data_IF_237699581686
#
_entry.id   IF_237699581686
#
_cell.length_a   1.000
_cell.length_b   1.000
_cell.length_c   1.000
_cell.angle_alpha   90.00
_cell.angle_beta   90.00
_cell.angle_gamma   90.00
#
_symmetry.space_group_name_H-M   'P 1'
#
loop_
_entity.id
_entity.type
_entity.pdbx_description
1 polymer ?
#
# COMPACT_ATOMS: atom_id res chain seq x y z
N UNK A 1 17.87 7.50 -7.46
CA UNK A 1 16.99 8.84 -6.88
C UNK A 1 15.56 8.77 -6.72
N UNK A 2 14.55 8.03 -7.88
CA UNK A 2 13.03 8.14 -7.59
C UNK A 2 12.45 6.97 -6.44
N UNK A 3 12.37 6.13 -6.55
CA UNK A 3 11.57 5.16 -5.07
C UNK A 3 12.15 5.89 -3.94
N UNK A 4 13.01 6.40 -3.23
CA UNK A 4 13.75 6.55 -2.42
C UNK A 4 13.29 8.09 -1.99
N UNK A 5 13.71 8.98 -2.73
CA UNK A 5 12.73 10.07 -3.00
C UNK A 5 11.46 10.53 -2.97
N UNK A 6 10.64 9.63 -3.45
CA UNK A 6 9.47 9.65 -3.81
C UNK A 6 8.75 8.56 -2.21
N UNK A 7 9.61 7.77 -1.86
CA UNK A 7 9.07 7.13 -0.26
C UNK A 7 9.55 8.28 1.14
N UNK A 8 10.55 9.36 0.70
CA UNK A 8 11.14 10.51 1.89
C UNK A 8 9.75 11.90 1.80
N UNK A 9 8.91 11.77 1.11
CA UNK A 9 7.80 12.65 0.77
C UNK A 9 6.85 12.16 1.59
N UNK A 10 6.32 10.57 1.52
CA UNK A 10 5.51 9.91 2.38
C UNK A 10 5.88 10.08 4.38
N UNK A 11 5.26 10.20 4.99
CA UNK A 11 5.81 10.20 6.65
C UNK A 11 4.40 9.05 6.69
N UNK A 12 4.03 9.13 8.21
CA UNK A 12 3.44 8.61 8.71
C UNK A 12 2.31 8.79 8.68
N UNK A 13 1.00 8.15 8.79
CA UNK A 13 -0.44 8.44 8.30
C UNK A 13 -0.78 9.49 6.89
N UNK A 14 0.61 9.21 5.92
CA UNK A 14 -0.09 9.35 4.40
C UNK A 14 -0.37 8.35 3.66
N UNK A 15 -1.34 8.18 2.62
CA UNK A 15 -2.36 7.40 2.16
C UNK A 15 -1.41 7.17 0.95
N UNK A 16 -0.87 5.98 0.75
CA UNK A 16 -0.07 5.45 -0.52
C UNK A 16 -1.18 4.29 -1.73
N UNK A 17 -0.96 4.58 -2.24
CA UNK A 17 -2.28 3.78 -3.49
C UNK A 17 -0.96 2.45 -3.82
N UNK A 18 -1.30 1.18 -3.56
CA UNK A 18 -0.92 0.18 -4.53
C UNK A 18 -1.56 -0.37 -6.08
N UNK A 19 -1.12 0.12 -6.88
CA UNK A 19 -2.18 -0.37 -7.72
C UNK A 19 -1.36 -1.19 -9.04
N UNK A 20 -1.02 -2.01 -8.86
CA UNK A 20 -0.65 -3.28 -9.51
C UNK A 20 -1.16 -4.90 -9.43
N UNK A 21 -0.98 -5.28 -10.72
CA UNK A 21 -1.12 -7.19 -10.85
C UNK A 21 -0.89 -7.70 -9.35
N UNK A 22 -1.34 -9.05 -9.42
CA UNK A 22 -0.58 -9.99 -8.61
C UNK A 22 0.98 -10.36 -8.86
N UNK A 23 1.82 -9.95 -8.16
CA UNK A 23 3.07 -10.34 -8.14
C UNK A 23 3.75 -10.22 -6.67
N UNK A 24 4.89 -10.93 -6.57
CA UNK A 24 5.72 -10.82 -5.68
C UNK A 24 6.45 -10.01 -4.81
N UNK A 25 6.54 -8.57 -5.69
CA UNK A 25 6.83 -7.35 -5.87
C UNK A 25 5.51 -6.23 -4.49
N UNK A 26 4.31 -6.76 -4.67
CA UNK A 26 3.05 -6.56 -3.94
C UNK A 26 3.06 -6.27 -2.17
N UNK A 27 3.69 -7.62 -1.71
CA UNK A 27 3.45 -7.74 -0.34
C UNK A 27 4.69 -6.94 -0.07
N UNK A 28 5.76 -7.20 -1.04
CA UNK A 28 6.64 -5.93 -0.40
C UNK A 28 6.35 -4.50 -0.44
N UNK A 29 6.14 -4.39 -1.61
CA UNK A 29 5.31 -2.83 -1.12
C UNK A 29 4.40 -2.68 0.01
N UNK A 30 3.31 -3.23 0.31
CA UNK A 30 2.94 -3.56 1.13
C UNK A 30 3.54 -3.15 2.36
N UNK A 31 4.52 -4.05 2.81
CA UNK A 31 5.39 -4.28 4.33
C UNK A 31 6.42 -3.02 4.00
N UNK A 32 6.87 -2.27 2.87
CA UNK A 32 7.27 -0.91 3.09
C UNK A 32 6.87 0.10 3.17
N UNK A 33 5.69 0.24 2.68
CA UNK A 33 4.48 1.15 2.83
C UNK A 33 4.53 1.52 4.54
N UNK A 34 3.98 0.26 4.78
CA UNK A 34 3.70 0.39 6.56
C UNK A 34 4.56 -0.12 7.69
N UNK A 35 5.67 -0.17 6.75
CA UNK A 35 6.77 -0.20 8.29
C UNK A 35 7.34 0.72 8.05
N UNK A 36 7.05 1.93 7.43
CA UNK A 36 7.19 3.68 7.71
C UNK A 36 6.19 4.20 8.50
N UNK A 37 5.15 3.61 8.65
CA UNK A 37 3.82 3.71 9.50
C UNK A 37 2.66 4.92 8.30
N UNK A 38 2.95 4.77 7.06
CA UNK A 38 2.24 5.47 6.27
C UNK A 38 1.05 4.25 6.04
N UNK A 39 -0.01 4.69 5.43
CA UNK A 39 -1.10 3.96 4.94
C UNK A 39 -1.09 3.46 3.90
N UNK A 40 -1.13 1.86 3.42
CA UNK A 40 -1.88 1.01 2.08
C UNK A 40 -3.28 1.53 1.48
N UNK A 41 -3.36 1.66 0.94
CA UNK A 41 -4.48 1.29 0.16
C UNK A 41 -4.48 0.53 -1.03
N UNK A 42 -5.06 -0.15 -1.66
CA UNK A 42 -5.16 -1.09 -3.43
C UNK A 42 -6.90 -1.23 -3.65
N UNK A 43 -6.02 -1.26 -4.98
CA UNK A 43 -7.25 -0.92 -6.33
C UNK A 43 -7.05 -2.17 -6.99
N UNK A 44 -8.11 -2.98 -7.54
CA UNK A 44 -8.21 -3.85 -8.39
C UNK A 44 -7.72 -3.27 -9.96
N UNK A 45 -6.59 -3.58 -9.84
CA UNK A 45 -6.13 -3.25 -11.46
C UNK A 45 -7.15 -2.99 -12.85
N UNK A 46 -8.39 -3.68 -12.95
CA UNK A 46 -8.95 -3.70 -13.87
C UNK A 46 -10.02 -2.02 -13.66
N UNK A 47 -10.12 -1.49 -12.46
CA UNK A 47 -10.41 -1.13 -11.86
C UNK A 47 -10.41 0.50 -13.51
N UNK A 48 -11.32 1.19 -13.98
CA UNK A 48 -11.56 2.32 -14.18
C UNK A 48 -10.78 3.40 -14.10
N UNK A 49 -10.15 4.36 -15.40
CA UNK A 49 -10.06 5.92 -14.48
C UNK A 49 -10.64 6.26 -13.71
N UNK A 50 -12.28 6.58 -13.77
CA UNK A 50 -13.55 7.09 -12.81
C UNK A 50 -13.47 6.64 -11.80
N UNK A 51 -13.34 5.17 -11.50
CA UNK A 51 -13.36 4.37 -10.08
C UNK A 51 -12.18 4.66 -9.40
N UNK A 52 -11.10 4.95 -10.17
CA UNK A 52 -9.54 5.06 -9.00
C UNK A 52 -9.62 6.66 -9.03
N UNK A 53 -10.20 7.65 -9.63
CA UNK A 53 -10.54 9.36 -9.03
C UNK A 53 -11.21 8.85 -7.46
N UNK A 54 -12.10 8.13 -7.87
CA UNK A 54 -13.28 8.30 -6.64
C UNK A 54 -12.22 7.63 -5.20
N UNK A 55 -11.35 6.87 -5.26
CA UNK A 55 -10.59 6.51 -4.20
C UNK A 55 -9.39 6.95 -3.78
N UNK A 56 -9.11 7.71 -4.79
CA UNK A 56 -8.09 8.77 -4.66
C UNK A 56 -7.75 10.24 -3.81
N UNK A 57 -9.45 10.31 -4.87
CA UNK A 57 -10.32 11.55 -3.56
C UNK A 57 -10.57 11.19 -2.29
N UNK A 58 -10.93 10.70 -2.25
CA UNK A 58 -11.64 10.08 -0.78
C UNK A 58 -10.51 9.46 -0.10
N UNK A 59 -9.85 8.85 -0.43
CA UNK A 59 -8.58 8.92 0.56
C UNK A 59 -7.49 9.78 0.72
N UNK A 60 -7.20 10.94 0.02
CA UNK A 60 -6.47 12.04 0.23
C UNK A 60 -4.90 11.67 -0.07
N UNK A 61 -4.59 10.69 -1.27
CA UNK A 61 -3.88 9.98 -1.52
C UNK A 61 -2.68 10.63 -1.77
N UNK A 62 -1.18 10.47 -0.88
CA UNK A 62 -0.03 11.02 -1.64
C UNK A 62 0.36 10.61 -2.50
N UNK A 63 0.22 9.10 -2.68
CA UNK A 63 2.01 8.68 -3.82
C UNK A 63 0.49 7.39 -3.98
N UNK A 64 1.68 7.19 -5.21
CA UNK A 64 1.46 5.83 -6.35
C UNK A 64 2.50 4.87 -6.76
N UNK A 65 1.99 3.60 -6.23
CA UNK A 65 2.89 2.58 -6.77
C UNK A 65 2.24 1.80 -7.59
N UNK A 66 2.82 1.93 -8.87
CA UNK A 66 2.01 1.03 -10.19
C UNK A 66 3.24 0.19 -10.75
N UNK A 67 2.93 -0.34 -11.93
CA UNK A 67 3.69 -0.80 -12.86
C UNK A 67 3.68 -0.31 -13.86
N UNK A 68 4.55 -0.27 -14.99
CA UNK A 68 4.51 0.91 -16.80
C UNK A 68 2.78 0.40 -17.40
N UNK A 69 2.42 -1.12 -17.10
CA UNK A 69 1.38 -1.54 -17.53
C UNK A 69 0.34 -0.95 -17.41
N UNK A 70 0.27 -0.24 -16.50
CA UNK A 70 -1.38 0.51 -15.58
C UNK A 70 -0.63 2.21 -15.60
N UNK A 71 0.21 2.32 -16.16
CA UNK A 71 0.74 3.59 -15.65
C UNK A 71 0.14 5.23 -16.30
N UNK A 72 -0.81 4.02 -17.58
CA UNK A 72 -1.49 5.17 -18.53
C UNK A 72 -3.14 5.74 -17.76
N UNK A 73 -3.91 4.53 -16.58
CA UNK A 73 -4.80 4.90 -15.65
C UNK A 73 -4.47 5.91 -14.55
N UNK A 74 -3.43 5.92 -14.22
CA UNK A 74 -2.79 7.58 -13.23
C UNK A 74 -1.76 8.12 -13.46
N UNK A 75 -1.19 8.37 -14.42
CA UNK A 75 -0.32 9.47 -14.73
C UNK A 75 -1.39 10.86 -15.20
N UNK A 76 -2.29 10.65 -14.97
CA UNK A 76 -3.47 12.02 -15.32
C UNK A 76 -3.56 12.91 -13.61
N UNK A 77 -3.61 12.04 -12.91
CA UNK A 77 -4.10 12.83 -11.05
C UNK A 77 -2.63 13.31 -10.65
N UNK A 78 -1.72 13.59 -11.52
CA UNK A 78 -0.90 15.20 -10.58
C UNK A 78 0.27 14.74 -9.58
N UNK A 79 0.23 13.29 -9.66
CA UNK A 79 0.70 12.37 -8.17
C UNK A 79 2.27 11.90 -8.51
N UNK A 80 3.09 12.08 -7.28
CA UNK A 80 4.29 11.40 -7.53
C UNK A 80 4.02 9.96 -7.87
N UNK A 81 4.67 9.23 -8.73
CA UNK A 81 4.23 7.63 -9.31
C UNK A 81 5.63 7.16 -8.56
N UNK A 82 5.74 5.61 -8.45
CA UNK A 82 6.84 4.88 -8.02
C UNK A 82 6.20 3.55 -9.18
N UNK A 83 7.75 3.27 -10.00
CA UNK A 83 7.45 2.37 -10.36
C UNK A 83 7.97 0.81 -10.11
N UNK A 84 6.76 0.18 -9.67
CA UNK A 84 7.48 -1.16 -8.87
C UNK A 84 7.99 -2.33 -10.03
N UNK A 85 7.84 -2.14 -11.26
CA UNK A 85 8.82 -2.90 -12.39
C UNK A 85 10.02 -2.94 -12.28
N UNK A 86 10.37 -1.67 -11.52
CA UNK A 86 12.32 -1.19 -11.72
C UNK A 86 13.10 -2.20 -10.55
N UNK A 87 12.70 -2.69 -9.81
CA UNK A 87 12.94 -3.44 -8.25
C UNK A 87 14.52 -3.06 -8.07
N UNK A 88 14.86 -3.80 -8.70
CA UNK A 88 16.73 -3.57 -8.64
C UNK A 88 16.66 -2.55 -8.74
N UNK A 89 16.70 -1.23 -9.19
CA UNK A 89 16.89 0.45 -9.31
C UNK A 89 16.53 0.65 -7.82
N UNK A 90 15.30 0.22 -7.62
CA UNK A 90 14.83 0.75 -6.05
C UNK A 90 15.37 0.14 -5.03
N UNK A 91 15.99 -0.99 -4.99
CA UNK A 91 17.16 -1.14 -4.28
C UNK A 91 18.61 -0.65 -4.27
N UNK A 92 18.95 -0.06 -5.46
CA UNK A 92 19.92 0.55 -5.53
C UNK A 92 20.42 2.02 -4.67
N UNK A 93 18.66 2.15 -5.03
CA UNK A 93 18.24 4.24 -4.51
C UNK A 93 18.60 3.99 -2.98
N UNK A 94 17.84 2.57 -2.26
CA UNK A 94 17.42 2.52 -1.40
C UNK A 94 18.84 2.42 0.13
N UNK A 95 20.41 1.48 -0.73
CA UNK A 95 21.24 1.09 0.09
C UNK A 95 22.32 2.06 0.95
N UNK A 96 22.14 3.19 0.21
CA UNK A 96 22.78 4.68 1.42
C UNK A 96 21.94 5.38 2.50
N UNK A 97 21.01 4.61 2.68
CA UNK A 97 20.16 5.57 3.66
C UNK A 97 19.66 4.63 4.61
N UNK A 98 19.59 5.39 6.23
CA UNK A 98 19.23 5.08 7.24
C UNK A 98 17.87 4.74 7.30
N UNK A 99 17.86 3.54 7.76
CA UNK A 99 16.31 3.00 8.17
C UNK A 99 15.49 4.07 8.81
N UNK A 100 14.58 4.29 8.00
CA UNK A 100 13.67 4.90 8.92
C UNK A 100 12.74 4.29 9.79
N UNK A 101 13.08 5.09 11.09
CA UNK A 101 12.46 4.13 12.48
C UNK A 101 11.45 4.87 13.11
N UNK A 102 10.05 5.23 12.47
CA UNK A 102 8.95 5.94 12.51
C UNK A 102 8.97 4.97 13.54
N UNK A 103 8.05 5.93 15.20
CA UNK A 103 7.03 5.11 16.38
C UNK A 103 5.87 4.52 15.27
N UNK A 104 5.81 3.42 14.97
CA UNK A 104 4.43 2.97 14.73
C UNK A 104 4.13 1.98 15.72
N UNK A 105 2.73 2.69 16.06
CA UNK A 105 2.10 2.18 17.06
C UNK A 105 1.22 0.87 16.65
N UNK A 106 0.47 0.06 16.95
CA UNK A 106 -0.61 -1.12 16.73
C UNK A 106 -1.75 0.14 16.72
N UNK A 107 -2.16 0.78 17.10
CA UNK A 107 -3.56 1.59 16.97
C UNK A 107 -3.45 2.44 16.20
N UNK A 108 -2.29 2.29 15.02
CA UNK A 108 -2.47 3.39 14.03
C UNK A 108 -2.69 2.87 12.58
N UNK A 109 -3.38 3.65 12.14
CA UNK A 109 -4.21 2.95 10.52
C UNK A 109 -2.97 2.78 9.76
N UNK A 110 -3.11 1.06 9.43
CA UNK A 110 -2.38 0.90 8.63
C UNK A 110 -2.63 0.21 6.99
N UNK A 111 -4.06 0.15 7.10
CA UNK A 111 -4.59 0.07 5.15
C UNK A 111 -6.38 0.43 5.22
N UNK A 112 -6.17 1.08 4.21
CA UNK A 112 -7.53 1.66 3.92
C UNK A 112 -8.09 0.69 2.59
N UNK A 113 -9.12 -0.37 2.89
CA UNK A 113 -9.36 -1.20 1.85
C UNK A 113 -10.65 -0.90 1.48
N UNK A 114 -11.34 -0.27 0.15
CA UNK A 114 -12.63 0.02 -0.57
C UNK A 114 -13.33 -1.70 -0.76
N UNK A 115 -13.91 -1.18 -0.39
CA UNK A 115 -15.53 -2.10 -1.02
C UNK A 115 -16.48 -1.44 -2.12
N UNK A 116 -16.78 -2.39 -2.63
CA UNK A 116 -18.22 -1.97 -3.75
C UNK A 116 -19.32 -1.66 -3.00
N UNK A 117 -19.82 -0.67 -2.41
CA UNK A 117 -21.16 -0.35 -1.25
C UNK A 117 -22.33 -0.70 -2.27
N UNK A 118 -23.21 -1.28 -1.45
CA UNK A 118 -24.68 -1.49 -2.38
C UNK A 118 -25.11 0.34 -2.98
N UNK A 119 -24.94 0.91 -2.34
CA UNK A 119 -25.07 2.60 -2.92
C UNK A 119 -24.47 3.27 -4.24
N UNK A 120 -23.96 2.31 -4.67
CA UNK A 120 -23.29 3.05 -6.05
C UNK A 120 -21.45 3.03 -5.48
N UNK A 121 -20.93 3.92 -5.08
CA UNK A 121 -20.07 4.15 -4.79
C UNK A 121 -19.01 3.48 -3.68
N UNK A 122 -17.95 3.41 -4.30
CA UNK A 122 -17.30 2.25 -3.08
C UNK A 122 -16.64 2.89 -1.47
N UNK A 123 -16.95 2.18 -0.72
CA UNK A 123 -16.62 2.62 0.84
C UNK A 123 -15.30 2.20 1.23
N UNK A 124 -14.46 3.19 1.58
CA UNK A 124 -12.88 2.75 2.54
C UNK A 124 -13.22 1.84 3.98
N UNK A 125 -12.83 0.75 4.08
CA UNK A 125 -13.03 0.39 5.05
C UNK A 125 -11.28 0.62 5.81
N UNK A 126 -11.42 1.48 7.45
CA UNK A 126 -9.87 1.42 7.96
C UNK A 126 -9.30 0.13 8.67
N UNK A 127 -8.55 -0.05 8.80
CA UNK A 127 -7.95 -0.65 9.31
C UNK A 127 -6.33 -0.55 10.41
N UNK A 128 -6.64 -0.97 11.45
CA UNK A 128 -5.20 -0.78 12.15
C UNK A 128 -4.14 -1.98 12.18
N UNK A 129 -3.08 -1.73 12.68
CA UNK A 129 -2.07 -2.17 12.51
C UNK A 129 -2.68 -3.80 13.65
N UNK A 130 -3.24 -3.41 14.84
CA UNK A 130 -3.54 -4.16 15.26
C UNK A 130 -5.03 -5.21 14.79
N UNK A 131 -6.05 -4.89 14.15
CA UNK A 131 -6.95 -5.30 13.58
C UNK A 131 -6.14 -6.48 12.20
N UNK A 132 -4.84 -6.33 11.74
CA UNK A 132 -4.41 -7.16 11.04
C UNK A 132 -3.52 -8.44 11.95
N UNK A 133 -2.80 -7.83 12.68
CA UNK A 133 -2.60 -8.63 13.63
C UNK A 133 -2.96 -9.75 14.20
N UNK A 134 -4.26 -9.45 14.66
CA UNK A 134 -5.31 -10.32 15.31
C UNK A 134 -5.90 -11.09 14.03
N UNK A 135 -5.83 -10.56 13.20
CA UNK A 135 -6.68 -11.74 12.01
C UNK A 135 -5.49 -12.62 11.93
N UNK A 136 -3.70 -12.27 11.72
CA UNK A 136 -2.63 -12.75 11.09
C UNK A 136 -2.44 -14.13 11.96
N UNK A 137 -2.98 -13.89 13.33
CA UNK A 137 -2.78 -14.67 14.53
C UNK A 137 -3.96 -15.33 14.70
N UNK A 138 -5.22 -15.15 14.65
CA UNK A 138 -6.58 -15.94 14.23
C UNK A 138 -6.31 -17.24 13.19
N UNK A 139 -5.98 -16.89 11.83
CA UNK A 139 -5.71 -17.32 10.90
C UNK A 139 -4.36 -18.41 10.98
N UNK A 140 -3.27 -18.43 12.04
CA UNK A 140 -2.26 -18.80 12.12
C UNK A 140 -2.65 -20.00 12.97
N UNK A 141 -3.50 -19.59 13.91
CA UNK A 141 -3.50 -20.35 15.40
C UNK A 141 -3.89 -21.41 14.97
N UNK A 142 -4.63 -22.48 13.79
CA UNK A 142 -4.28 -23.27 13.88
C UNK A 142 -2.93 -24.30 13.58
N UNK A 143 -2.48 -23.34 13.06
CA UNK A 143 -1.26 -24.46 11.91
C UNK A 143 -0.20 -24.73 13.32
N UNK A 144 -0.49 -24.01 14.13
CA UNK A 144 1.01 -24.61 15.32
C UNK A 144 0.05 -25.54 16.28
N UNK A 145 -1.72 -25.48 16.46
CA UNK A 145 -1.91 -27.20 16.49
C UNK A 145 -1.41 -28.10 16.06
N UNK A 146 -1.37 -28.01 14.42
CA UNK A 146 -0.26 -29.23 14.19
C UNK A 146 1.04 -29.75 13.86
N UNK A 147 1.71 -28.51 14.43
CA UNK A 147 3.24 -28.59 14.39
C UNK A 147 3.80 -29.35 15.82
N UNK A 148 2.86 -29.87 16.87
CA UNK A 148 3.31 -30.96 18.15
C UNK A 148 2.84 -32.05 17.82
N UNK A 149 2.31 -32.46 16.66
CA UNK A 149 2.04 -34.30 16.28
C UNK A 149 3.00 -34.99 15.86
#
# INVERSE_FOLDING_TARGET
>A
MAFHISLKSVSKGDVVLIFSPNSILFPVAFLAVTSIGAIATTANPLYTVKELSHQISDSKLKLIITVDQLFSKVNGFNLPIINLGNFSDLIEKSRNHAALSPSVSQSDVVAILYSSGITGLSKGVVLTHRSIIATALMVTSHQEFYKEG
#
